data_IF_819117992698
#
_entry.id   IF_819117992698
#
_cell.length_a   1.000
_cell.length_b   1.000
_cell.length_c   1.000
_cell.angle_alpha   90.00
_cell.angle_beta   90.00
_cell.angle_gamma   90.00
#
_symmetry.space_group_name_H-M   'P 1'
#
loop_
_entity.id
_entity.type
_entity.pdbx_description
1 polymer ?
#
# COMPACT_ATOMS: atom_id res chain seq x y z
N UNK A 1 57.29 26.10 -24.80
CA UNK A 1 57.18 26.72 -25.95
C UNK A 1 55.83 25.82 -25.81
N UNK A 2 54.70 26.44 -25.39
CA UNK A 2 53.90 27.74 -26.37
C UNK A 2 52.51 27.07 -26.77
N UNK A 3 50.87 27.25 -26.86
CA UNK A 3 50.28 27.65 -26.31
C UNK A 3 48.87 27.29 -26.24
N UNK A 4 48.18 26.54 -25.07
CA UNK A 4 46.40 28.13 -24.77
C UNK A 4 45.53 28.19 -26.19
N UNK A 5 44.74 27.37 -25.56
CA UNK A 5 43.54 28.00 -25.98
C UNK A 5 42.05 27.55 -25.11
N UNK A 6 41.56 27.38 -24.17
CA UNK A 6 40.85 28.58 -23.91
C UNK A 6 39.54 28.40 -24.41
N UNK A 7 38.01 28.30 -23.27
CA UNK A 7 36.75 28.23 -23.41
C UNK A 7 35.67 27.06 -23.27
N UNK A 8 34.41 26.95 -22.87
CA UNK A 8 33.90 27.49 -22.07
C UNK A 8 32.94 26.73 -21.09
N UNK A 9 32.86 27.10 -19.76
CA UNK A 9 32.01 26.77 -18.66
C UNK A 9 30.22 26.97 -18.88
N UNK A 10 29.70 25.79 -18.87
CA UNK A 10 28.30 26.32 -18.18
C UNK A 10 27.10 25.29 -17.60
N UNK A 11 27.32 25.73 -16.38
CA UNK A 11 26.29 25.17 -15.34
C UNK A 11 24.93 25.32 -15.68
N UNK A 12 24.31 24.64 -15.43
CA UNK A 12 22.88 24.88 -15.70
C UNK A 12 22.08 23.94 -14.65
N UNK A 13 21.55 24.10 -13.46
CA UNK A 13 20.58 24.51 -13.57
C UNK A 13 19.86 23.58 -13.06
N UNK A 14 19.18 23.44 -11.73
CA UNK A 14 18.13 22.64 -10.89
C UNK A 14 17.18 23.26 -10.97
N UNK A 15 16.13 21.93 -11.39
CA UNK A 15 14.40 22.41 -11.59
C UNK A 15 13.67 21.67 -10.42
N UNK A 16 13.24 21.73 -9.74
CA UNK A 16 12.58 20.81 -8.86
C UNK A 16 11.12 20.42 -9.27
N UNK A 17 10.72 19.19 -9.44
CA UNK A 17 9.16 18.87 -9.11
C UNK A 17 8.50 18.80 -7.84
N UNK A 18 7.39 20.03 -8.49
CA UNK A 18 6.71 20.49 -7.49
C UNK A 18 5.18 19.60 -7.79
N UNK A 19 4.25 19.45 -6.34
CA UNK A 19 3.37 18.65 -6.35
C UNK A 19 2.09 19.11 -7.35
N UNK A 20 1.50 18.83 -8.05
CA UNK A 20 -0.01 19.38 -8.50
C UNK A 20 -0.71 18.78 -8.19
N UNK A 21 -1.96 18.82 -7.03
CA UNK A 21 -3.31 18.12 -6.52
C UNK A 21 -4.22 19.43 -6.86
N UNK A 22 -4.85 18.85 -7.76
CA UNK A 22 -6.52 19.69 -8.11
C UNK A 22 -6.65 20.98 -8.23
N UNK A 23 -7.53 21.39 -9.24
CA UNK A 23 -8.55 21.44 -9.75
C UNK A 23 -9.44 22.94 -10.23
N UNK A 24 -9.96 22.67 -10.86
CA UNK A 24 -10.60 24.14 -11.47
C UNK A 24 -10.42 25.52 -12.00
N UNK A 25 -11.30 25.78 -13.02
CA UNK A 25 -12.01 27.26 -13.31
C UNK A 25 -11.50 28.00 -14.19
N UNK A 26 -11.50 28.03 -15.73
CA UNK A 26 -12.35 28.69 -16.36
C UNK A 26 -11.89 30.37 -16.28
N UNK A 27 -11.05 30.78 -17.25
CA UNK A 27 -11.05 31.93 -18.38
C UNK A 27 -10.91 31.84 -19.78
N UNK A 28 -11.49 32.98 -20.73
CA UNK A 28 -11.97 33.53 -21.10
C UNK A 28 -12.00 33.87 -22.59
N UNK A 29 -13.33 34.60 -23.03
CA UNK A 29 -13.60 35.37 -24.57
C UNK A 29 -13.07 35.29 -25.38
N UNK A 30 -13.17 35.44 -26.36
CA UNK A 30 -14.35 36.83 -26.99
C UNK A 30 -15.52 36.16 -27.78
N UNK A 31 -16.64 37.00 -28.48
CA UNK A 31 -16.83 37.71 -29.31
C UNK A 31 -17.92 38.53 -29.67
N UNK A 32 -17.93 39.72 -29.85
CA UNK A 32 -18.84 40.94 -30.17
C UNK A 32 -20.33 41.58 -29.95
N UNK A 33 -20.57 42.43 -30.05
CA UNK A 33 -21.58 42.89 -30.84
C UNK A 33 -23.13 43.85 -29.99
N UNK A 34 -22.67 44.78 -30.02
CA UNK A 34 -23.92 46.13 -30.30
C UNK A 34 -24.73 46.56 -28.84
N UNK A 35 -24.74 47.64 -28.66
CA UNK A 35 -25.72 49.18 -28.65
C UNK A 35 -26.85 49.03 -27.02
N UNK A 36 -27.09 50.07 -27.06
CA UNK A 36 -26.61 51.37 -26.63
C UNK A 36 -28.07 52.15 -25.54
N UNK A 37 -27.33 53.29 -25.37
CA UNK A 37 -28.11 54.19 -24.65
C UNK A 37 -28.02 54.26 -23.08
N UNK A 38 -27.28 55.35 -22.95
CA UNK A 38 -26.95 56.85 -21.99
C UNK A 38 -28.32 56.71 -21.18
N UNK A 39 -27.91 57.54 -19.78
CA UNK A 39 -28.11 58.64 -19.13
C UNK A 39 -27.91 58.47 -17.59
N UNK A 40 -27.52 59.74 -17.10
CA UNK A 40 -27.42 60.72 -16.16
C UNK A 40 -27.64 60.30 -14.99
N UNK A 41 -27.09 60.71 -14.31
CA UNK A 41 -26.92 61.40 -12.51
C UNK A 41 -27.90 61.53 -12.61
N UNK A 42 -28.25 61.36 -10.44
CA UNK A 42 -27.78 62.46 -9.43
C UNK A 42 -27.57 62.22 -8.14
N UNK A 43 -26.87 62.30 -7.40
CA UNK A 43 -26.74 62.53 -5.49
C UNK A 43 -27.51 63.05 -5.30
N UNK A 44 -28.38 63.06 -4.17
CA UNK A 44 -28.63 63.48 -3.14
C UNK A 44 -28.95 63.01 -1.90
N UNK A 45 -27.87 63.82 -0.79
CA UNK A 45 -28.26 63.39 0.36
C UNK A 45 -29.74 64.38 1.15
N UNK A 46 -30.07 63.59 2.69
CA UNK A 46 -30.80 64.53 3.69
C UNK A 46 -31.82 63.31 4.31
N UNK A 47 -31.33 62.41 5.35
CA UNK A 47 -31.04 63.50 6.54
C UNK A 47 -32.38 63.14 7.18
N UNK A 48 -32.54 62.87 8.65
CA UNK A 48 -33.54 62.78 9.89
C UNK A 48 -34.24 61.51 9.88
N UNK A 49 -35.05 61.08 11.36
CA UNK A 49 -34.73 61.79 12.74
C UNK A 49 -35.71 61.00 13.73
N UNK A 50 -34.94 60.11 14.86
CA UNK A 50 -35.72 59.73 15.80
C UNK A 50 -36.45 58.88 16.19
N UNK A 51 -36.36 58.07 17.26
CA UNK A 51 -37.37 57.37 18.20
C UNK A 51 -37.36 56.08 18.13
N UNK A 52 -36.83 55.59 19.05
CA UNK A 52 -37.64 54.11 19.77
C UNK A 52 -36.25 52.74 20.41
N UNK A 53 -36.37 52.68 21.77
CA UNK A 53 -36.58 52.44 23.07
C UNK A 53 -35.64 51.50 23.08
N UNK A 54 -34.26 51.17 24.15
CA UNK A 54 -33.91 50.64 24.16
C UNK A 54 -34.72 49.36 25.24
N UNK A 55 -34.54 48.40 24.31
CA UNK A 55 -34.75 47.37 25.28
C UNK A 55 -33.22 46.16 25.09
N UNK A 56 -32.75 46.37 26.75
CA UNK A 56 -32.16 45.84 27.28
C UNK A 56 -32.03 43.81 27.21
N UNK A 57 -32.55 43.31 26.27
CA UNK A 57 -32.07 41.58 26.31
C UNK A 57 -30.14 41.49 26.49
N UNK A 58 -30.01 41.01 27.89
CA UNK A 58 -29.08 40.76 28.35
C UNK A 58 -28.47 39.06 27.36
N UNK A 59 -27.90 39.17 25.96
CA UNK A 59 -27.38 38.15 25.44
C UNK A 59 -25.90 37.64 26.40
N UNK A 60 -26.45 36.63 27.10
CA UNK A 60 -25.59 35.23 28.19
C UNK A 60 -24.91 34.85 26.51
N UNK A 61 -23.51 35.73 26.57
CA UNK A 61 -22.72 34.99 25.57
C UNK A 61 -21.90 33.55 26.85
N UNK A 62 -22.58 32.41 26.03
CA UNK A 62 -22.26 30.71 26.65
C UNK A 62 -21.19 30.35 25.61
N UNK A 63 -19.98 31.09 25.78
CA UNK A 63 -18.85 30.36 25.58
C UNK A 63 -19.16 29.26 26.04
N UNK A 64 -19.46 28.47 24.88
CA UNK A 64 -19.06 26.74 24.28
C UNK A 64 -18.08 26.57 24.29
N UNK A 65 -16.93 26.20 25.14
CA UNK A 65 -15.79 25.90 24.99
C UNK A 65 -15.82 24.52 23.92
N UNK A 66 -15.53 24.54 22.98
CA UNK A 66 -15.48 23.50 21.71
C UNK A 66 -14.64 22.43 22.15
N UNK A 67 -14.93 21.53 22.79
CA UNK A 67 -13.85 20.61 23.42
C UNK A 67 -13.48 20.09 21.61
N UNK A 68 -12.91 20.59 20.67
CA UNK A 68 -12.33 19.99 19.62
C UNK A 68 -11.84 18.56 20.06
N UNK A 69 -12.29 17.48 19.10
CA UNK A 69 -12.09 15.98 18.95
C UNK A 69 -10.13 16.00 18.66
N UNK A 70 -9.58 15.58 20.29
CA UNK A 70 -8.12 15.77 19.39
C UNK A 70 -7.52 15.15 18.15
N UNK A 71 -6.58 16.42 16.94
CA UNK A 71 -6.11 15.62 16.04
C UNK A 71 -5.97 14.27 16.18
N UNK A 72 -6.66 12.99 15.20
CA UNK A 72 -5.71 11.89 14.58
C UNK A 72 -4.57 12.09 15.24
N UNK A 73 -3.39 10.65 15.35
CA UNK A 73 -1.86 10.32 15.59
C UNK A 73 -1.70 10.83 13.87
N UNK A 74 -0.27 11.35 13.51
CA UNK A 74 0.40 11.20 12.74
C UNK A 74 0.37 9.54 11.76
N UNK A 75 0.04 9.38 10.48
CA UNK A 75 0.09 7.91 10.29
C UNK A 75 0.86 6.62 10.66
N UNK A 76 1.55 7.05 10.93
CA UNK A 76 3.15 5.87 11.78
C UNK A 76 2.93 5.24 12.94
N UNK A 77 1.70 5.41 13.97
CA UNK A 77 2.06 5.51 14.72
C UNK A 77 0.78 4.68 16.11
N UNK A 78 -0.23 4.24 14.72
CA UNK A 78 -1.52 3.70 15.37
C UNK A 78 -1.84 2.48 14.91
N UNK A 79 -1.60 1.30 15.13
CA UNK A 79 -2.83 0.29 15.82
C UNK A 79 -1.74 -0.57 16.62
N UNK A 80 -1.53 -0.93 17.91
CA UNK A 80 -1.42 -1.54 18.67
C UNK A 80 -2.47 -2.60 18.57
N UNK A 81 -2.49 -3.82 18.58
CA UNK A 81 -3.88 -4.72 18.62
C UNK A 81 -3.55 -5.36 19.26
N UNK A 82 -4.24 -6.32 19.80
CA UNK A 82 -4.32 -7.18 20.63
C UNK A 82 -4.74 -8.63 19.62
N UNK A 83 -3.89 -9.64 19.24
CA UNK A 83 -4.19 -10.46 18.71
C UNK A 83 -5.31 -11.57 19.92
N UNK A 84 -6.36 -12.06 18.94
CA UNK A 84 -7.53 -13.18 19.53
C UNK A 84 -7.32 -14.16 18.89
N UNK A 85 -7.00 -14.76 17.50
CA UNK A 85 -6.61 -15.60 16.84
C UNK A 85 -5.59 -15.73 15.87
N UNK A 86 -4.96 -16.93 15.76
CA UNK A 86 -4.02 -17.08 14.60
C UNK A 86 -4.79 -18.10 13.43
N UNK A 87 -5.36 -17.36 12.27
CA UNK A 87 -5.86 -18.43 11.09
C UNK A 87 -4.91 -19.35 10.59
N UNK A 88 -3.88 -18.45 9.87
CA UNK A 88 -2.76 -19.44 9.58
C UNK A 88 -1.23 -18.79 9.36
N UNK A 89 -1.20 -19.29 8.78
CA UNK A 89 0.77 -18.90 8.74
C UNK A 89 1.04 -17.24 8.19
N UNK A 90 -0.02 -16.65 8.01
CA UNK A 90 -0.20 -15.16 7.34
C UNK A 90 -0.96 -14.71 7.79
N UNK A 91 -2.07 -15.01 8.24
CA UNK A 91 -3.59 -14.33 9.05
C UNK A 91 -3.91 -14.86 10.52
N UNK A 92 -4.28 -13.28 10.68
CA UNK A 92 -5.09 -13.28 12.21
C UNK A 92 -6.17 -12.62 12.47
N UNK A 93 -7.08 -13.15 13.94
CA UNK A 93 -8.22 -12.20 13.81
C UNK A 93 -7.49 -11.35 15.34
N UNK A 94 -8.03 -9.71 15.34
CA UNK A 94 -7.61 -8.72 16.13
C UNK A 94 -8.78 -8.25 16.61
N UNK A 95 -8.53 -7.61 17.80
CA UNK A 95 -10.08 -7.69 18.37
C UNK A 95 -10.18 -5.64 18.31
N UNK A 96 -11.21 -5.42 17.94
CA UNK A 96 -12.46 -6.05 18.38
C UNK A 96 -12.77 -7.23 17.12
N UNK A 97 -12.46 -7.23 16.11
CA UNK A 97 -13.31 -8.76 15.07
C UNK A 97 -12.11 -8.35 14.00
N UNK A 98 -11.36 -7.34 13.73
CA UNK A 98 -10.47 -7.00 11.99
C UNK A 98 -9.54 -8.49 11.88
N UNK A 99 -9.84 -9.08 10.76
CA UNK A 99 -8.86 -10.13 9.98
C UNK A 99 -8.00 -9.64 9.19
N UNK A 100 -6.64 -9.40 9.43
CA UNK A 100 -5.38 -8.82 9.21
C UNK A 100 -4.66 -9.84 8.40
N UNK A 101 -4.04 -9.82 7.22
CA UNK A 101 -3.84 -10.79 6.33
C UNK A 101 -1.91 -10.04 6.07
N UNK A 102 -1.15 -10.80 6.07
CA UNK A 102 0.55 -10.35 6.19
C UNK A 102 0.59 -9.30 4.89
N UNK A 103 1.05 -8.30 5.22
CA UNK A 103 2.09 -7.82 3.90
C UNK A 103 3.11 -8.66 3.34
N UNK A 104 3.12 -8.63 1.47
CA UNK A 104 4.27 -8.61 1.18
C UNK A 104 4.82 -10.07 1.19
N UNK A 105 4.00 -11.25 1.55
CA UNK A 105 4.02 -12.77 2.08
C UNK A 105 2.73 -13.23 1.93
N UNK A 106 2.72 -14.87 1.81
CA UNK A 106 2.06 -15.80 1.28
C UNK A 106 2.20 -17.20 1.71
N UNK A 107 1.65 -16.66 2.81
CA UNK A 107 1.53 -18.62 3.57
C UNK A 107 1.57 -19.57 2.91
N UNK A 108 1.42 -20.86 3.09
CA UNK A 108 0.69 -22.58 2.58
C UNK A 108 -0.20 -22.80 2.69
N UNK A 109 -1.06 -22.73 1.76
CA UNK A 109 -2.84 -23.68 2.18
C UNK A 109 -2.92 -24.46 3.20
N UNK A 110 -3.78 -25.40 3.33
CA UNK A 110 -4.23 -26.35 4.20
C UNK A 110 -3.27 -27.46 3.50
N UNK A 111 -3.88 -27.40 2.11
CA UNK A 111 -3.36 -29.07 1.61
C UNK A 111 -1.97 -29.07 0.44
N UNK A 112 -1.06 -27.65 1.20
CA UNK A 112 0.20 -27.26 0.86
C UNK A 112 1.21 -27.87 2.22
N UNK A 113 2.20 -28.32 1.67
CA UNK A 113 3.16 -28.34 2.55
C UNK A 113 3.81 -27.01 3.58
N UNK A 114 3.89 -28.04 4.91
CA UNK A 114 4.40 -26.75 5.84
C UNK A 114 3.29 -25.61 6.30
N UNK A 115 1.79 -26.34 5.97
CA UNK A 115 0.50 -25.09 6.51
C UNK A 115 0.81 -25.05 8.23
N UNK A 116 0.78 -26.83 8.74
CA UNK A 116 0.44 -26.66 10.21
C UNK A 116 1.88 -25.87 11.01
N UNK A 117 2.93 -26.46 10.16
CA UNK A 117 3.86 -25.54 10.89
C UNK A 117 3.95 -23.81 10.78
N UNK A 118 3.54 -23.48 9.57
CA UNK A 118 3.82 -21.76 9.55
C UNK A 118 2.73 -21.08 10.08
N UNK A 119 1.62 -22.01 10.48
CA UNK A 119 0.97 -21.23 11.27
C UNK A 119 0.57 -21.46 13.05
N UNK A 120 1.39 -23.18 13.35
CA UNK A 120 1.75 -22.90 14.78
C UNK A 120 3.15 -21.83 14.76
N UNK A 121 3.53 -21.36 14.24
CA UNK A 121 4.66 -20.79 14.17
C UNK A 121 4.48 -19.23 14.43
N UNK A 122 3.84 -19.10 12.97
CA UNK A 122 3.12 -17.87 13.80
C UNK A 122 1.85 -17.27 14.73
N UNK A 123 1.53 -18.65 15.47
CA UNK A 123 1.46 -18.49 16.91
C UNK A 123 2.03 -18.78 17.68
N UNK A 124 3.12 -19.26 18.01
CA UNK A 124 3.95 -18.52 19.05
C UNK A 124 4.66 -17.21 18.91
N UNK A 125 4.68 -16.75 17.89
CA UNK A 125 5.42 -15.15 17.55
C UNK A 125 4.43 -14.06 18.20
N UNK A 126 2.47 -14.09 17.82
CA UNK A 126 1.92 -13.53 18.20
C UNK A 126 0.75 -13.77 18.99
N UNK A 127 0.22 -15.00 19.20
CA UNK A 127 -0.70 -15.28 20.11
C UNK A 127 -0.71 -14.41 21.74
N UNK A 128 -1.58 -14.11 22.33
CA UNK A 128 -1.61 -13.47 23.56
C UNK A 128 -0.56 -11.86 23.43
N UNK A 129 -0.31 -11.61 22.46
CA UNK A 129 0.93 -10.75 22.65
C UNK A 129 0.15 -9.19 22.03
N UNK A 130 0.67 -7.75 22.10
CA UNK A 130 0.23 -6.79 21.22
C UNK A 130 1.10 -6.75 20.32
N UNK A 131 1.06 -6.74 19.02
CA UNK A 131 1.55 -6.35 17.97
C UNK A 131 1.13 -4.97 17.39
N UNK A 132 2.01 -4.11 16.90
CA UNK A 132 2.11 -3.14 15.86
C UNK A 132 2.28 -3.39 14.48
N UNK A 133 1.03 -3.26 14.01
CA UNK A 133 0.50 -3.00 12.48
C UNK A 133 0.93 -1.79 11.87
N UNK A 134 1.91 -2.32 10.50
CA UNK A 134 2.05 -1.21 9.91
C UNK A 134 1.65 -1.05 8.79
N UNK A 135 0.71 -0.62 7.82
CA UNK A 135 0.23 -0.07 6.50
C UNK A 135 0.89 0.55 5.37
N UNK A 136 0.48 0.23 4.33
CA UNK A 136 1.01 1.00 2.99
C UNK A 136 0.11 2.22 3.17
N UNK A 137 0.11 3.01 2.01
CA UNK A 137 -0.51 4.16 1.89
C UNK A 137 -2.00 3.43 1.90
N UNK A 138 -2.72 2.56 1.48
CA UNK A 138 -3.90 1.73 1.21
C UNK A 138 -4.08 0.67 2.70
N UNK A 139 -4.71 1.09 3.25
CA UNK A 139 -4.73 0.10 4.62
C UNK A 139 -5.56 -1.40 4.21
N UNK A 140 -6.45 -1.17 2.68
CA UNK A 140 -7.42 -2.54 2.22
C UNK A 140 -7.04 -2.80 0.89
N UNK A 141 -6.58 -4.33 0.73
CA UNK A 141 -6.72 -4.19 -0.95
C UNK A 141 -8.15 -4.28 -1.52
N UNK A 142 -7.88 -4.26 -2.99
CA UNK A 142 -9.32 -4.66 -3.81
C UNK A 142 -10.22 -5.35 -3.19
N UNK A 143 -10.27 -6.25 -2.29
CA UNK A 143 -10.92 -7.01 -1.73
C UNK A 143 -11.40 -6.95 -0.60
N UNK A 144 -10.69 -5.79 -0.21
CA UNK A 144 -11.50 -5.48 1.37
C UNK A 144 -10.35 -6.01 2.17
N UNK A 145 -9.47 -6.76 2.27
CA UNK A 145 -8.48 -7.15 3.14
C UNK A 145 -7.89 -6.58 3.99
N UNK A 146 -7.55 -5.93 5.54
CA UNK A 146 -6.57 -5.91 6.14
C UNK A 146 -5.80 -6.08 5.51
N UNK A 147 -4.35 -5.01 4.99
CA UNK A 147 -3.23 -5.54 4.96
C UNK A 147 -1.83 -5.17 5.68
N UNK A 148 -1.66 -5.65 6.62
CA UNK A 148 -0.40 -5.15 7.60
C UNK A 148 0.75 -5.84 7.46
N UNK A 149 1.83 -4.97 7.71
CA UNK A 149 3.15 -5.68 7.85
C UNK A 149 2.94 -5.76 10.15
N UNK A 150 3.03 -6.78 10.36
CA UNK A 150 3.28 -7.36 11.78
C UNK A 150 4.52 -7.11 12.19
N UNK A 151 4.63 -6.42 13.37
CA UNK A 151 6.04 -6.07 14.28
C UNK A 151 5.18 -6.82 15.88
N UNK A 152 6.27 -7.48 16.14
CA UNK A 152 5.86 -7.76 17.86
C UNK A 152 7.33 -7.39 18.16
N UNK A 153 7.49 -6.89 19.68
CA UNK A 153 8.91 -6.88 20.19
C UNK A 153 10.01 -5.89 18.98
N UNK A 154 8.87 -4.71 18.79
CA UNK A 154 10.19 -4.24 17.26
C UNK A 154 10.36 -5.58 16.07
N UNK A 155 10.33 -6.27 16.31
CA UNK A 155 10.63 -7.08 14.89
C UNK A 155 9.53 -7.23 13.75
N UNK A 156 9.77 -7.85 12.34
CA UNK A 156 8.85 -7.94 11.80
C UNK A 156 8.75 -9.47 11.44
N UNK A 157 7.38 -9.51 11.49
CA UNK A 157 7.09 -11.11 11.43
C UNK A 157 7.21 -11.78 9.99
N UNK A 158 6.55 -11.16 9.29
CA UNK A 158 6.51 -11.10 8.05
C UNK A 158 7.62 -11.71 7.33
N UNK A 159 9.10 -11.01 7.95
CA UNK A 159 10.38 -11.69 7.33
C UNK A 159 10.96 -12.64 8.33
N UNK A 160 10.49 -12.73 9.57
CA UNK A 160 10.93 -14.13 10.27
C UNK A 160 10.08 -15.18 9.84
N UNK A 161 8.85 -15.42 9.58
CA UNK A 161 8.50 -16.86 9.02
C UNK A 161 8.94 -16.83 7.23
N UNK A 162 9.39 -15.40 6.42
CA UNK A 162 9.78 -15.77 5.16
C UNK A 162 11.41 -16.42 5.48
N UNK A 163 12.52 -15.88 6.31
CA UNK A 163 13.64 -16.59 6.56
C UNK A 163 13.55 -17.92 7.15
N UNK A 164 12.30 -18.26 8.33
CA UNK A 164 12.23 -19.55 8.40
C UNK A 164 11.65 -20.45 7.65
N UNK A 165 11.86 -20.01 5.98
CA UNK A 165 11.19 -20.92 5.04
C UNK A 165 9.73 -21.32 5.15
N UNK A 166 8.87 -20.74 5.90
CA UNK A 166 7.49 -20.71 6.49
C UNK A 166 6.53 -19.91 5.31
N UNK A 167 6.89 -18.95 4.74
CA UNK A 167 6.25 -18.14 3.81
C UNK A 167 6.73 -17.81 2.42
N UNK A 168 6.10 -17.76 1.56
CA UNK A 168 6.50 -17.14 0.27
C UNK A 168 6.55 -15.76 0.33
N UNK A 169 7.85 -14.83 -0.51
CA UNK A 169 7.41 -13.79 -0.61
C UNK A 169 6.47 -13.41 -1.68
N UNK A 170 5.42 -12.23 -1.91
CA UNK A 170 4.74 -12.29 -2.95
C UNK A 170 4.40 -10.75 -2.92
N UNK A 171 4.76 -10.21 -3.66
CA UNK A 171 4.43 -8.42 -4.04
C UNK A 171 3.72 -8.31 -4.97
N UNK A 172 2.81 -7.05 -4.70
CA UNK A 172 2.13 -6.50 -5.13
C UNK A 172 2.89 -5.26 -5.66
N UNK A 173 1.98 -3.81 -6.58
CA UNK A 173 2.11 -2.57 -6.18
C UNK A 173 2.02 -2.03 -5.02
N UNK A 174 0.94 -2.75 -4.38
CA UNK A 174 0.58 -2.39 -3.21
C UNK A 174 1.49 -2.84 -1.73
N UNK A 175 2.44 -3.73 -1.92
CA UNK A 175 3.31 -4.16 -0.84
C UNK A 175 4.66 -3.74 -0.76
N UNK A 176 5.11 -3.17 -1.59
CA UNK A 176 6.49 -2.77 -1.58
C UNK A 176 7.75 -2.41 -0.31
N UNK A 177 7.06 -1.41 0.53
CA UNK A 177 7.48 -1.22 1.74
C UNK A 177 8.75 -2.23 2.27
N UNK A 178 8.15 -3.11 2.17
CA UNK A 178 9.61 -4.34 2.85
C UNK A 178 10.30 -5.11 1.99
N UNK A 179 9.86 -5.14 0.38
CA UNK A 179 10.26 -5.83 -0.95
C UNK A 179 11.61 -6.25 -0.44
N UNK A 180 12.65 -5.16 -0.56
CA UNK A 180 14.09 -5.77 -0.25
C UNK A 180 14.40 -6.94 0.94
N UNK A 181 14.12 -6.35 1.93
CA UNK A 181 14.10 -6.77 3.21
C UNK A 181 13.36 -7.99 3.16
N UNK A 182 12.51 -8.69 2.64
CA UNK A 182 11.73 -10.01 2.32
C UNK A 182 12.14 -10.69 1.03
N UNK A 183 12.91 -9.89 0.29
CA UNK A 183 13.28 -11.02 -0.89
C UNK A 183 14.93 -11.21 -0.32
N UNK A 184 15.58 -10.52 -0.13
CA UNK A 184 16.61 -11.06 1.21
C UNK A 184 16.42 -12.39 1.75
N UNK A 185 15.57 -12.13 2.78
CA UNK A 185 15.23 -13.56 3.81
C UNK A 185 14.88 -14.53 2.80
N UNK A 186 13.96 -14.55 2.03
CA UNK A 186 13.76 -15.49 0.98
C UNK A 186 14.88 -15.87 0.37
N UNK A 187 16.11 -15.45 -0.45
CA UNK A 187 16.98 -15.71 -0.94
C UNK A 187 17.83 -16.38 0.23
N UNK A 188 18.23 -16.17 1.24
CA UNK A 188 18.92 -16.61 2.67
C UNK A 188 18.13 -18.02 3.01
N UNK A 189 16.77 -18.20 3.33
CA UNK A 189 16.32 -19.32 3.22
C UNK A 189 16.33 -20.56 2.40
N UNK A 190 16.16 -20.37 1.06
CA UNK A 190 16.45 -20.50 0.11
C UNK A 190 17.90 -21.45 0.02
N UNK A 191 18.42 -20.70 0.05
CA UNK A 191 20.29 -20.98 0.22
C UNK A 191 20.51 -21.80 0.98
N UNK A 192 19.99 -21.78 2.45
CA UNK A 192 20.13 -22.56 3.64
C UNK A 192 19.07 -23.55 3.61
N UNK A 193 18.32 -23.59 2.62
CA UNK A 193 17.39 -24.84 2.36
C UNK A 193 16.32 -25.21 3.14
N UNK A 194 15.92 -23.90 3.92
CA UNK A 194 15.00 -24.27 5.36
C UNK A 194 13.39 -23.79 4.65
N UNK A 195 12.67 -24.82 5.53
CA UNK A 195 11.27 -24.88 5.53
C UNK A 195 10.88 -25.35 4.03
N UNK A 196 9.90 -24.15 3.11
CA UNK A 196 9.49 -24.99 1.83
C UNK A 196 10.68 -24.96 1.28
N UNK A 197 11.68 -24.78 1.29
CA UNK A 197 13.04 -24.77 0.57
C UNK A 197 13.84 -25.71 0.89
N UNK A 198 13.02 -26.91 1.98
CA UNK A 198 14.11 -28.43 2.06
C UNK A 198 14.12 -29.07 1.15
N UNK A 199 13.40 -29.13 0.50
CA UNK A 199 13.50 -29.76 -0.71
C UNK A 199 13.32 -28.94 -1.89
N UNK A 200 13.79 -29.26 -3.15
CA UNK A 200 13.85 -28.72 -4.35
C UNK A 200 12.33 -28.90 -5.11
N UNK A 201 12.08 -27.60 -5.49
CA UNK A 201 11.21 -27.08 -6.12
C UNK A 201 10.74 -26.67 -8.21
N UNK A 202 10.28 -28.03 -8.45
CA UNK A 202 10.31 -28.12 -9.85
C UNK A 202 9.08 -27.60 -10.49
N UNK A 203 9.17 -26.84 -11.74
CA UNK A 203 8.85 -25.83 -12.67
C UNK A 203 7.03 -27.03 -12.72
N UNK A 204 6.11 -27.13 -12.95
CA UNK A 204 5.14 -27.66 -13.76
C UNK A 204 4.71 -27.72 -15.17
N UNK A 205 6.02 -26.36 -15.74
CA UNK A 205 5.62 -25.94 -17.36
C UNK A 205 6.52 -25.57 -17.61
N UNK A 206 7.37 -25.68 -18.80
CA UNK A 206 8.69 -25.21 -19.07
C UNK A 206 8.46 -23.39 -19.39
N UNK A 207 7.09 -22.73 -19.26
CA UNK A 207 6.94 -21.76 -19.51
C UNK A 207 6.08 -21.07 -18.03
N UNK A 208 6.88 -20.09 -16.89
CA UNK A 208 5.46 -19.32 -16.30
C UNK A 208 5.14 -18.21 -16.76
N UNK A 209 4.22 -17.93 -15.94
CA UNK A 209 3.15 -16.40 -16.09
C UNK A 209 3.20 -16.37 -15.24
N UNK A 210 3.83 -14.85 -14.71
CA UNK A 210 4.05 -13.94 -13.66
C UNK A 210 2.94 -12.58 -13.93
N UNK A 211 1.63 -12.71 -12.77
CA UNK A 211 0.91 -12.13 -12.62
C UNK A 211 0.95 -10.36 -11.72
N UNK A 212 1.99 -9.30 -12.46
CA UNK A 212 2.21 -9.02 -11.10
C UNK A 212 1.24 -7.62 -10.50
N UNK A 213 0.07 -7.90 -10.78
CA UNK A 213 -0.96 -6.95 -9.64
C UNK A 213 -0.94 -7.60 -8.90
N UNK A 214 -1.05 -8.70 -8.83
CA UNK A 214 -1.72 -10.06 -7.71
C UNK A 214 -0.11 -10.79 -7.32
N UNK A 215 0.72 -10.64 -7.77
CA UNK A 215 2.25 -11.60 -7.36
C UNK A 215 2.19 -12.63 -7.37
N UNK A 216 1.18 -13.13 -8.50
CA UNK A 216 1.07 -14.88 -8.74
C UNK A 216 2.08 -14.77 -9.79
N UNK A 217 2.41 -16.23 -9.78
CA UNK A 217 3.36 -17.27 -10.81
C UNK A 217 1.91 -18.22 -11.38
N UNK A 218 1.96 -18.63 -12.64
CA UNK A 218 0.69 -19.18 -13.11
C UNK A 218 1.57 -20.35 -14.08
N UNK A 219 0.91 -21.08 -14.02
CA UNK A 219 1.25 -22.41 -15.59
C UNK A 219 0.74 -21.59 -16.73
N UNK A 220 0.56 -21.54 -18.10
CA UNK A 220 -0.33 -21.29 -19.11
C UNK A 220 -1.64 -21.72 -18.88
N UNK A 221 -1.63 -22.80 -18.63
CA UNK A 221 -2.51 -24.34 -18.86
C UNK A 221 -4.23 -23.70 -17.21
N UNK A 222 -3.55 -22.38 -16.49
CA UNK A 222 -4.29 -22.10 -15.54
C UNK A 222 -5.46 -21.09 -15.69
N UNK A 223 -6.88 -21.18 -15.02
CA UNK A 223 -7.99 -21.03 -15.03
C UNK A 223 -8.49 -19.43 -15.25
N UNK A 224 -7.04 -18.94 -14.48
CA UNK A 224 -6.68 -17.26 -14.45
C UNK A 224 -6.76 -16.70 -15.33
N UNK A 225 -5.74 -17.36 -16.37
CA UNK A 225 -5.10 -16.60 -17.48
C UNK A 225 -5.66 -15.90 -18.91
N UNK A 226 -7.07 -16.56 -18.58
CA UNK A 226 -7.77 -15.92 -19.70
C UNK A 226 -8.55 -14.79 -19.06
N UNK A 227 -8.61 -15.00 -17.98
CA UNK A 227 -9.10 -13.46 -16.90
C UNK A 227 -8.19 -12.26 -16.97
N UNK A 228 -6.64 -12.48 -17.43
CA UNK A 228 -5.41 -11.63 -16.89
C UNK A 228 -5.29 -10.96 -18.37
N UNK A 229 -4.88 -9.36 -18.61
CA UNK A 229 -4.62 -8.72 -19.69
C UNK A 229 -3.69 -9.62 -19.97
N UNK A 230 -3.41 -10.21 -21.60
CA UNK A 230 -2.23 -10.61 -21.72
C UNK A 230 -1.17 -9.54 -21.66
N UNK A 231 -1.19 -8.03 -21.54
CA UNK A 231 -0.05 -7.23 -22.21
C UNK A 231 0.90 -7.06 -20.56
N UNK A 232 0.11 -7.20 -19.78
CA UNK A 232 0.49 -7.41 -18.03
C UNK A 232 1.48 -8.09 -17.63
N UNK A 233 1.42 -9.43 -18.21
CA UNK A 233 1.62 -11.12 -18.27
C UNK A 233 3.27 -10.67 -18.41
N UNK A 234 4.18 -11.11 -17.49
CA UNK A 234 5.87 -11.46 -17.47
C UNK A 234 5.85 -13.18 -17.92
N UNK A 235 6.47 -13.42 -18.59
CA UNK A 235 6.93 -14.57 -18.93
C UNK A 235 8.66 -14.79 -18.43
N UNK A 236 8.49 -16.09 -17.74
CA UNK A 236 9.74 -16.82 -16.82
C UNK A 236 9.96 -18.58 -17.46
N UNK A 237 11.31 -18.31 -18.04
CA UNK A 237 11.79 -19.75 -18.35
C UNK A 237 12.05 -20.89 -16.84
N UNK A 238 12.76 -19.79 -15.92
CA UNK A 238 13.09 -20.01 -14.66
C UNK A 238 12.32 -19.83 -13.65
N UNK A 239 11.84 -20.79 -12.59
CA UNK A 239 11.29 -20.52 -11.33
C UNK A 239 11.88 -19.72 -10.47
N UNK A 240 13.32 -19.76 -10.14
CA UNK A 240 14.09 -19.12 -9.49
C UNK A 240 14.08 -17.55 -9.69
N UNK A 241 14.10 -17.24 -10.81
CA UNK A 241 13.68 -15.86 -11.70
C UNK A 241 12.75 -15.12 -11.41
N UNK A 242 11.27 -15.83 -11.31
CA UNK A 242 10.16 -15.53 -10.63
C UNK A 242 10.14 -15.34 -9.16
N UNK A 243 10.63 -16.29 -8.67
CA UNK A 243 10.92 -16.14 -7.23
C UNK A 243 11.48 -15.21 -6.68
N UNK A 244 12.63 -14.88 -7.27
CA UNK A 244 13.70 -13.65 -6.91
C UNK A 244 13.03 -11.91 -7.23
N UNK A 245 11.55 -12.52 -7.76
CA UNK A 245 11.17 -10.92 -7.64
C UNK A 245 9.63 -11.27 -7.39
N UNK A 246 9.79 -12.25 -6.34
CA UNK A 246 8.60 -11.44 -5.84
C UNK A 246 7.08 -12.68 -6.26
N UNK A 247 7.32 -12.98 -6.85
CA UNK A 247 5.91 -13.68 -7.68
C UNK A 247 6.26 -15.27 -6.66
N UNK A 248 4.85 -15.40 -6.20
CA UNK A 248 4.46 -17.04 -5.68
C UNK A 248 3.61 -17.54 -5.93
N UNK A 249 3.67 -19.00 -5.68
CA UNK A 249 2.97 -20.11 -6.99
C UNK A 249 1.34 -19.74 -6.64
N UNK A 250 0.90 -19.58 -7.33
CA UNK A 250 -0.95 -19.76 -7.80
C UNK A 250 -1.41 -20.83 -7.09
N UNK A 251 -2.27 -20.38 -6.06
CA UNK A 251 -3.11 -21.72 -4.92
C UNK A 251 -4.14 -22.76 -6.16
N UNK A 252 -3.99 -21.93 -7.57
CA UNK A 252 -5.21 -22.95 -8.61
C UNK A 252 -4.56 -24.25 -9.55
N UNK A 253 -3.02 -23.61 -9.90
CA UNK A 253 -2.68 -24.05 -10.42
C UNK A 253 -1.24 -24.99 -10.52
N UNK A 254 -1.02 -24.18 -9.13
CA UNK A 254 0.50 -24.74 -8.82
C UNK A 254 1.69 -25.13 -9.47
N UNK A 255 2.01 -23.92 -9.82
CA UNK A 255 2.73 -23.75 -11.30
C UNK A 255 4.35 -24.10 -10.85
N UNK A 256 4.68 -24.88 -9.26
CA UNK A 256 5.55 -25.56 -9.43
C UNK A 256 5.25 -26.42 -7.60
N UNK A 257 5.89 -27.45 -7.74
CA UNK A 257 5.72 -28.34 -6.54
C UNK A 257 6.81 -28.96 -5.89
N UNK A 258 7.34 -29.22 -4.44
CA UNK A 258 8.14 -30.43 -4.04
C UNK A 258 8.18 -30.99 -5.00
N UNK A 259 9.85 -31.80 -5.52
CA UNK A 259 10.25 -32.94 -5.93
C UNK A 259 9.76 -34.31 -4.85
N UNK A 260 9.21 -35.08 -5.69
CA UNK A 260 8.72 -36.50 -4.99
C UNK A 260 10.58 -36.97 -4.49
#
# INVERSE_FOLDING_TARGET
MGGRVQGSDRQRSRIPLRSGRQRHHQRHLEDAGREGTLMTSTAKKAAAVVGGVAILAGAALGLRAAFSKPAPAPADERQWVEVEHVRSGDTITVKPEDKVTYAGIRAPLKDEPLFEEATRRNGELVEGKKLRLRFEEDERDKKQRLLAYAFVDGKLVNEILVREGLAFVRLTPTTQRFAKQLLAAQGKARRAQRGLWSKPWTAAAAELLGDPKYGNLHTPACEEIPKIDPARLVRFDKLDDALDRGFAPCRKCTPCRWSE
#
